data_IF_337638361502
#
_entry.id   IF_337638361502
#
_cell.length_a   1.000
_cell.length_b   1.000
_cell.length_c   1.000
_cell.angle_alpha   90.00
_cell.angle_beta   90.00
_cell.angle_gamma   90.00
#
_symmetry.space_group_name_H-M   'P 1'
#
loop_
_entity.id
_entity.type
_entity.pdbx_description
1 polymer ?
2 non-polymer ?
3 water ?
#
# COMPACT_ATOMS: atom_id res chain seq x y z
N UNK A 1 -1.63 -25.72 -3.28
CA UNK A 1 -1.74 -26.96 -2.44
C UNK A 1 -1.99 -26.66 -0.97
N UNK A 2 -2.37 -27.69 -0.18
CA UNK A 2 -2.68 -27.52 1.27
C UNK A 2 -1.58 -26.82 2.10
N UNK A 3 -0.33 -27.13 1.78
CA UNK A 3 0.85 -26.55 2.42
C UNK A 3 1.58 -25.52 1.57
N UNK A 4 1.09 -25.28 0.34
CA UNK A 4 1.77 -24.50 -0.68
C UNK A 4 0.90 -23.40 -1.28
N UNK A 5 0.98 -22.16 -0.74
CA UNK A 5 0.26 -21.06 -1.37
C UNK A 5 0.92 -20.61 -2.67
N UNK A 6 0.15 -20.07 -3.58
CA UNK A 6 0.69 -19.48 -4.79
C UNK A 6 0.15 -18.04 -4.78
N UNK A 7 1.00 -17.11 -4.35
CA UNK A 7 0.69 -15.70 -4.33
C UNK A 7 1.04 -15.08 -5.68
N UNK A 8 0.05 -14.42 -6.32
CA UNK A 8 0.27 -13.60 -7.52
C UNK A 8 0.31 -12.13 -7.08
N UNK A 9 1.41 -11.43 -7.39
CA UNK A 9 1.58 -10.00 -7.12
C UNK A 9 1.35 -9.26 -8.45
N UNK A 10 0.26 -8.53 -8.54
CA UNK A 10 -0.13 -7.78 -9.75
C UNK A 10 0.35 -6.34 -9.62
N UNK A 11 0.49 -5.66 -10.77
CA UNK A 11 1.03 -4.30 -10.83
C UNK A 11 2.35 -4.21 -10.04
N UNK A 12 3.22 -5.19 -10.30
CA UNK A 12 4.50 -5.34 -9.59
C UNK A 12 5.42 -4.16 -9.90
N UNK A 13 5.35 -3.71 -11.15
CA UNK A 13 6.07 -2.55 -11.64
C UNK A 13 7.54 -2.54 -11.29
N UNK A 14 7.93 -1.55 -10.50
CA UNK A 14 9.29 -1.29 -10.12
C UNK A 14 9.63 -1.81 -8.70
N UNK A 15 8.69 -2.50 -8.05
CA UNK A 15 8.86 -2.94 -6.66
C UNK A 15 9.59 -4.28 -6.58
N UNK A 16 10.83 -4.26 -7.08
CA UNK A 16 11.67 -5.41 -7.19
C UNK A 16 12.09 -5.95 -5.83
N UNK A 17 12.54 -5.04 -4.97
CA UNK A 17 12.99 -5.41 -3.64
C UNK A 17 11.84 -6.04 -2.83
N UNK A 18 10.61 -5.51 -2.96
CA UNK A 18 9.44 -6.08 -2.26
C UNK A 18 9.14 -7.51 -2.71
N UNK A 19 9.20 -7.75 -4.02
CA UNK A 19 8.95 -9.10 -4.59
C UNK A 19 10.03 -10.07 -4.09
N UNK A 20 11.28 -9.59 -4.02
CA UNK A 20 12.41 -10.37 -3.51
C UNK A 20 12.12 -10.78 -2.07
N UNK A 21 11.55 -9.85 -1.29
CA UNK A 21 11.19 -10.18 0.09
C UNK A 21 10.14 -11.29 0.15
N UNK A 22 9.14 -11.21 -0.71
CA UNK A 22 8.11 -12.25 -0.81
C UNK A 22 8.67 -13.61 -1.24
N UNK A 23 9.51 -13.62 -2.28
CA UNK A 23 10.14 -14.86 -2.73
C UNK A 23 10.91 -15.51 -1.57
N UNK A 24 11.66 -14.70 -0.83
CA UNK A 24 12.40 -15.19 0.35
C UNK A 24 11.48 -15.73 1.45
N UNK A 25 10.40 -15.02 1.76
CA UNK A 25 9.54 -15.43 2.89
C UNK A 25 8.54 -16.54 2.61
N UNK A 26 8.19 -16.76 1.33
CA UNK A 26 7.31 -17.89 0.96
C UNK A 26 8.12 -19.19 0.97
N UNK A 27 8.33 -19.72 2.18
CA UNK A 27 9.14 -20.94 2.45
C UNK A 27 8.59 -22.21 1.82
N UNK A 28 7.29 -22.22 1.54
CA UNK A 28 6.64 -23.28 0.78
C UNK A 28 5.84 -22.55 -0.29
N UNK A 29 5.52 -23.29 -1.34
CA UNK A 29 4.74 -22.73 -2.41
C UNK A 29 5.49 -21.78 -3.34
N UNK A 30 4.76 -20.81 -3.89
CA UNK A 30 5.25 -19.95 -4.95
C UNK A 30 4.77 -18.50 -4.87
N UNK A 31 5.63 -17.59 -5.33
CA UNK A 31 5.31 -16.19 -5.51
C UNK A 31 5.55 -15.91 -6.99
N UNK A 32 4.51 -15.43 -7.67
CA UNK A 32 4.57 -15.03 -9.09
C UNK A 32 4.20 -13.55 -9.19
N UNK A 33 4.53 -12.95 -10.33
CA UNK A 33 4.29 -11.54 -10.58
C UNK A 33 3.51 -11.31 -11.90
N UNK A 34 2.82 -10.16 -11.96
CA UNK A 34 2.16 -9.71 -13.18
C UNK A 34 2.20 -8.20 -13.31
N UNK A 35 2.20 -7.75 -14.56
CA UNK A 35 2.19 -6.32 -14.92
C UNK A 35 1.76 -6.20 -16.40
N UNK A 36 1.36 -5.01 -16.84
CA UNK A 36 1.00 -4.78 -18.25
C UNK A 36 2.20 -4.55 -19.16
N UNK A 37 3.37 -4.25 -18.59
CA UNK A 37 4.60 -4.00 -19.37
C UNK A 37 5.68 -5.03 -19.10
N UNK A 38 6.33 -5.59 -20.15
CA UNK A 38 7.52 -6.43 -19.93
C UNK A 38 8.74 -5.66 -19.36
N UNK A 39 8.71 -4.33 -19.37
CA UNK A 39 9.78 -3.51 -18.79
C UNK A 39 9.60 -3.23 -17.30
N UNK A 40 8.66 -3.93 -16.62
CA UNK A 40 8.51 -3.80 -15.17
C UNK A 40 9.59 -4.67 -14.51
N UNK A 41 10.59 -4.05 -13.88
CA UNK A 41 11.71 -4.77 -13.23
C UNK A 41 11.30 -5.81 -12.19
N UNK A 42 10.27 -5.52 -11.40
CA UNK A 42 9.78 -6.45 -10.37
C UNK A 42 9.32 -7.82 -10.90
N UNK A 43 8.86 -7.86 -12.16
CA UNK A 43 8.45 -9.12 -12.83
C UNK A 43 9.50 -10.24 -12.71
N UNK A 44 10.76 -9.84 -12.91
CA UNK A 44 11.89 -10.78 -13.00
C UNK A 44 12.49 -11.22 -11.68
N UNK A 45 11.93 -10.73 -10.57
CA UNK A 45 12.33 -11.15 -9.23
C UNK A 45 11.62 -12.45 -8.81
N UNK A 46 10.61 -12.87 -9.58
CA UNK A 46 9.87 -14.12 -9.34
C UNK A 46 10.13 -15.04 -10.54
N UNK A 47 10.02 -16.35 -10.31
CA UNK A 47 10.26 -17.38 -11.34
C UNK A 47 9.27 -17.32 -12.50
N UNK A 48 7.99 -17.19 -12.16
CA UNK A 48 6.90 -17.06 -13.12
C UNK A 48 6.41 -15.61 -13.06
N UNK A 49 6.38 -14.98 -14.21
CA UNK A 49 5.94 -13.59 -14.41
C UNK A 49 5.03 -13.61 -15.65
N UNK A 50 3.96 -12.80 -15.61
CA UNK A 50 2.97 -12.76 -16.69
C UNK A 50 2.61 -11.32 -17.09
N UNK A 51 2.36 -11.12 -18.38
CA UNK A 51 1.90 -9.86 -18.91
C UNK A 51 0.38 -9.98 -18.90
N UNK A 52 -0.26 -8.97 -18.33
CA UNK A 52 -1.72 -8.87 -18.20
C UNK A 52 -2.20 -7.55 -18.86
N UNK A 53 -3.53 -7.39 -19.05
CA UNK A 53 -3.99 -6.08 -19.54
C UNK A 53 -3.74 -4.93 -18.55
N UNK A 54 -3.88 -3.70 -19.02
CA UNK A 54 -3.83 -2.54 -18.13
C UNK A 54 -5.07 -2.63 -17.21
N UNK A 55 -4.95 -2.11 -16.00
CA UNK A 55 -6.04 -2.20 -15.01
C UNK A 55 -7.36 -1.53 -15.41
N UNK A 56 -7.28 -0.48 -16.25
CA UNK A 56 -8.47 0.23 -16.74
C UNK A 56 -9.14 -0.44 -17.96
N UNK A 57 -8.50 -1.47 -18.55
CA UNK A 57 -9.12 -2.20 -19.68
C UNK A 57 -10.26 -3.04 -19.11
N UNK A 58 -11.35 -3.12 -19.88
CA UNK A 58 -12.58 -3.80 -19.47
C UNK A 58 -12.37 -5.28 -19.07
N UNK A 59 -11.60 -5.98 -19.90
CA UNK A 59 -11.28 -7.41 -19.70
C UNK A 59 -10.21 -7.73 -18.64
N UNK A 60 -9.76 -6.75 -17.84
CA UNK A 60 -8.68 -6.99 -16.87
C UNK A 60 -8.98 -8.10 -15.85
N UNK A 61 -10.10 -7.98 -15.16
CA UNK A 61 -10.53 -8.95 -14.15
C UNK A 61 -10.79 -10.32 -14.77
N UNK A 62 -11.47 -10.38 -15.93
CA UNK A 62 -11.69 -11.65 -16.68
C UNK A 62 -10.37 -12.37 -16.92
N UNK A 63 -9.38 -11.59 -17.35
CA UNK A 63 -8.03 -12.09 -17.62
C UNK A 63 -7.34 -12.60 -16.37
N UNK A 64 -7.43 -11.86 -15.26
CA UNK A 64 -6.84 -12.29 -13.99
C UNK A 64 -7.45 -13.57 -13.46
N UNK A 65 -8.76 -13.72 -13.61
CA UNK A 65 -9.46 -14.92 -13.17
C UNK A 65 -8.95 -16.14 -13.97
N UNK A 66 -8.83 -15.96 -15.28
CA UNK A 66 -8.32 -17.03 -16.16
C UNK A 66 -6.85 -17.39 -15.89
N UNK A 67 -6.02 -16.36 -15.67
CA UNK A 67 -4.61 -16.56 -15.30
C UNK A 67 -4.50 -17.35 -14.00
N UNK A 68 -5.32 -16.97 -13.02
CA UNK A 68 -5.33 -17.63 -11.71
C UNK A 68 -5.64 -19.13 -11.80
N UNK A 69 -6.69 -19.48 -12.54
CA UNK A 69 -7.10 -20.86 -12.76
C UNK A 69 -6.04 -21.65 -13.52
N UNK A 70 -5.52 -21.05 -14.59
CA UNK A 70 -4.49 -21.69 -15.41
C UNK A 70 -3.17 -21.92 -14.67
N UNK A 71 -2.77 -20.99 -13.80
CA UNK A 71 -1.49 -21.07 -13.08
C UNK A 71 -1.57 -21.54 -11.61
N UNK A 72 -2.74 -22.00 -11.18
CA UNK A 72 -2.93 -22.51 -9.82
C UNK A 72 -2.69 -21.49 -8.72
N UNK A 73 -3.06 -20.24 -8.99
CA UNK A 73 -2.89 -19.15 -8.03
C UNK A 73 -3.89 -19.38 -6.90
N UNK A 74 -3.43 -19.24 -5.67
CA UNK A 74 -4.27 -19.38 -4.46
C UNK A 74 -4.62 -18.02 -3.82
N UNK A 75 -3.76 -17.02 -4.03
CA UNK A 75 -3.97 -15.68 -3.46
C UNK A 75 -3.42 -14.59 -4.38
N UNK A 76 -4.01 -13.41 -4.25
CA UNK A 76 -3.68 -12.27 -5.09
C UNK A 76 -3.52 -11.00 -4.23
N UNK A 77 -2.54 -10.18 -4.59
CA UNK A 77 -2.22 -8.92 -3.92
C UNK A 77 -1.79 -7.93 -5.00
N UNK A 78 -2.26 -6.68 -4.94
CA UNK A 78 -1.76 -5.62 -5.83
C UNK A 78 -0.87 -4.68 -5.02
N UNK A 79 0.00 -4.01 -5.74
CA UNK A 79 0.94 -3.04 -5.17
C UNK A 79 0.56 -1.60 -5.49
N UNK A 80 -0.54 -1.35 -6.24
CA UNK A 80 -0.95 0.03 -6.60
C UNK A 80 -2.37 0.38 -6.12
N UNK A 81 -2.55 1.65 -5.75
CA UNK A 81 -3.83 2.19 -5.27
C UNK A 81 -5.04 2.02 -6.21
N UNK A 82 -4.89 2.35 -7.50
CA UNK A 82 -6.03 2.25 -8.41
C UNK A 82 -6.60 0.83 -8.63
N UNK A 83 -5.79 -0.19 -8.38
CA UNK A 83 -6.22 -1.58 -8.51
C UNK A 83 -6.92 -2.11 -7.25
N UNK A 84 -6.73 -1.48 -6.10
CA UNK A 84 -7.30 -1.96 -4.83
C UNK A 84 -8.82 -2.11 -4.86
N UNK A 85 -9.53 -1.04 -5.16
CA UNK A 85 -10.97 -1.07 -5.33
C UNK A 85 -11.46 -2.04 -6.41
N UNK A 86 -10.72 -2.13 -7.51
CA UNK A 86 -11.05 -3.04 -8.63
C UNK A 86 -11.06 -4.51 -8.17
N UNK A 87 -10.01 -4.92 -7.46
CA UNK A 87 -9.91 -6.27 -6.90
C UNK A 87 -10.92 -6.50 -5.74
N UNK A 88 -11.12 -5.48 -4.90
CA UNK A 88 -12.08 -5.55 -3.80
C UNK A 88 -13.49 -5.80 -4.32
N UNK A 89 -13.87 -5.07 -5.37
CA UNK A 89 -15.19 -5.19 -6.02
C UNK A 89 -15.42 -6.59 -6.66
N UNK A 90 -14.33 -7.19 -7.15
CA UNK A 90 -14.30 -8.50 -7.79
C UNK A 90 -14.00 -9.69 -6.86
N UNK A 91 -13.88 -9.46 -5.54
CA UNK A 91 -13.52 -10.53 -4.60
C UNK A 91 -14.36 -11.78 -4.71
N UNK A 92 -15.68 -11.61 -4.84
CA UNK A 92 -16.60 -12.77 -5.00
C UNK A 92 -16.31 -13.62 -6.24
N UNK A 93 -15.83 -13.00 -7.31
CA UNK A 93 -15.48 -13.72 -8.54
C UNK A 93 -14.23 -14.55 -8.34
N UNK A 94 -13.27 -13.99 -7.60
CA UNK A 94 -12.07 -14.70 -7.22
C UNK A 94 -12.42 -15.83 -6.24
N UNK A 95 -13.32 -15.57 -5.30
CA UNK A 95 -13.79 -16.59 -4.36
C UNK A 95 -14.51 -17.75 -5.07
N UNK A 96 -15.21 -17.44 -6.17
CA UNK A 96 -15.87 -18.44 -7.00
C UNK A 96 -14.89 -19.39 -7.71
N UNK A 97 -13.63 -19.00 -7.86
CA UNK A 97 -12.55 -19.89 -8.40
C UNK A 97 -11.58 -20.37 -7.30
N UNK A 98 -11.93 -20.12 -6.03
CA UNK A 98 -11.09 -20.46 -4.88
C UNK A 98 -9.94 -19.54 -4.55
N UNK A 99 -9.86 -18.33 -5.15
CA UNK A 99 -8.74 -17.43 -4.93
C UNK A 99 -9.06 -16.35 -3.88
N UNK A 100 -8.15 -16.19 -2.90
CA UNK A 100 -8.25 -15.16 -1.85
C UNK A 100 -7.55 -13.88 -2.32
N UNK A 101 -8.33 -12.80 -2.44
CA UNK A 101 -7.82 -11.49 -2.81
C UNK A 101 -7.43 -10.81 -1.49
N UNK A 102 -6.17 -10.46 -1.36
CA UNK A 102 -5.64 -9.82 -0.14
C UNK A 102 -5.80 -8.30 -0.34
N UNK A 103 -6.98 -7.83 0.02
CA UNK A 103 -7.33 -6.43 -0.09
C UNK A 103 -8.37 -6.11 0.96
N UNK A 104 -8.35 -4.86 1.43
CA UNK A 104 -9.34 -4.38 2.39
C UNK A 104 -10.68 -4.27 1.67
N UNK A 105 -11.81 -4.27 2.43
CA UNK A 105 -13.14 -4.13 1.83
C UNK A 105 -13.26 -2.93 0.89
N UNK A 106 -14.07 -3.08 -0.15
CA UNK A 106 -14.25 -2.07 -1.20
C UNK A 106 -14.53 -0.67 -0.70
N UNK A 107 -15.51 -0.54 0.19
CA UNK A 107 -15.89 0.79 0.75
C UNK A 107 -14.71 1.47 1.42
N UNK A 108 -13.92 0.70 2.16
CA UNK A 108 -12.72 1.21 2.82
C UNK A 108 -11.70 1.68 1.77
N UNK A 109 -11.48 0.86 0.73
CA UNK A 109 -10.54 1.21 -0.36
C UNK A 109 -10.95 2.52 -1.03
N UNK A 110 -12.24 2.63 -1.34
CA UNK A 110 -12.76 3.83 -2.01
C UNK A 110 -12.73 5.07 -1.13
N UNK A 111 -13.00 4.90 0.17
CA UNK A 111 -12.93 6.00 1.15
C UNK A 111 -11.50 6.55 1.26
N UNK A 112 -10.53 5.65 1.27
CA UNK A 112 -9.12 6.01 1.29
C UNK A 112 -8.60 6.58 -0.02
N UNK A 113 -9.13 6.10 -1.15
CA UNK A 113 -8.66 6.52 -2.48
C UNK A 113 -9.03 7.96 -2.86
N UNK A 114 -10.21 8.39 -2.42
CA UNK A 114 -10.73 9.73 -2.73
C UNK A 114 -10.31 10.64 -1.57
N UNK A 115 -9.47 11.63 -1.88
CA UNK A 115 -8.92 12.54 -0.88
C UNK A 115 -10.00 13.33 -0.12
N UNK A 116 -11.11 13.63 -0.80
CA UNK A 116 -12.19 14.38 -0.15
C UNK A 116 -12.95 13.52 0.85
N UNK A 117 -13.29 12.28 0.48
CA UNK A 117 -14.01 11.37 1.41
C UNK A 117 -13.11 11.04 2.60
N UNK A 118 -11.82 10.88 2.35
CA UNK A 118 -10.81 10.67 3.41
C UNK A 118 -10.83 11.87 4.42
N UNK A 119 -10.87 13.09 3.90
CA UNK A 119 -10.97 14.32 4.69
C UNK A 119 -12.24 14.34 5.55
N UNK A 120 -13.38 14.01 4.93
CA UNK A 120 -14.68 13.96 5.61
C UNK A 120 -14.63 12.91 6.74
N UNK A 121 -14.03 11.74 6.48
CA UNK A 121 -13.85 10.69 7.53
C UNK A 121 -13.10 11.26 8.75
N UNK A 122 -11.99 11.95 8.49
CA UNK A 122 -11.15 12.57 9.53
C UNK A 122 -11.93 13.59 10.36
N UNK A 123 -12.69 14.46 9.69
CA UNK A 123 -13.55 15.44 10.37
C UNK A 123 -14.56 14.74 11.31
N UNK A 124 -15.15 13.64 10.85
CA UNK A 124 -16.09 12.85 11.67
C UNK A 124 -15.43 12.17 12.87
N UNK A 125 -14.22 11.66 12.64
CA UNK A 125 -13.48 10.89 13.65
C UNK A 125 -12.65 11.73 14.60
N UNK A 126 -12.50 13.03 14.35
CA UNK A 126 -11.65 13.89 15.17
C UNK A 126 -10.15 13.75 14.91
N UNK A 127 -9.79 13.31 13.71
CA UNK A 127 -8.38 13.14 13.31
C UNK A 127 -7.93 14.42 12.59
N UNK A 128 -6.81 15.02 13.01
CA UNK A 128 -6.29 16.23 12.35
C UNK A 128 -5.95 15.92 10.89
N UNK A 129 -6.25 16.88 10.02
CA UNK A 129 -6.08 16.73 8.58
C UNK A 129 -6.07 18.12 7.98
N UNK A 130 -5.27 18.31 6.92
CA UNK A 130 -5.21 19.59 6.20
C UNK A 130 -6.61 19.97 5.67
N UNK A 131 -7.02 21.22 5.91
CA UNK A 131 -8.27 21.75 5.37
C UNK A 131 -8.27 21.51 3.87
N UNK A 132 -9.34 20.90 3.37
CA UNK A 132 -9.44 20.46 1.98
C UNK A 132 -10.74 20.94 1.39
N UNK A 133 -10.67 21.37 0.13
CA UNK A 133 -11.81 21.95 -0.59
C UNK A 133 -12.04 21.22 -1.93
N UNK A 134 -13.27 20.78 -2.16
CA UNK A 134 -13.71 20.10 -3.40
C UNK A 134 -14.31 21.05 -4.46
N UNK A 135 -14.64 22.28 -4.06
CA UNK A 135 -15.18 23.32 -4.95
C UNK A 135 -14.31 24.58 -4.86
N UNK A 136 -14.35 25.40 -5.91
CA UNK A 136 -13.59 26.66 -5.98
C UNK A 136 -14.18 27.72 -5.06
N UNK A 137 -15.52 27.70 -4.91
CA UNK A 137 -16.24 28.65 -4.03
C UNK A 137 -15.83 28.53 -2.56
N UNK A 138 -15.81 27.29 -2.06
CA UNK A 138 -15.45 26.98 -0.65
C UNK A 138 -14.01 27.36 -0.33
N UNK A 139 -13.09 27.19 -1.29
CA UNK A 139 -11.69 27.61 -1.15
C UNK A 139 -11.58 29.14 -1.04
N UNK A 140 -12.32 29.85 -1.90
CA UNK A 140 -12.35 31.33 -1.89
C UNK A 140 -12.96 31.85 -0.57
N UNK A 141 -14.06 31.23 -0.13
CA UNK A 141 -14.71 31.52 1.17
C UNK A 141 -13.71 31.36 2.32
N UNK A 142 -13.02 30.22 2.34
CA UNK A 142 -12.01 29.92 3.36
C UNK A 142 -10.84 30.91 3.37
N UNK A 143 -10.40 31.34 2.19
CA UNK A 143 -9.37 32.38 2.06
C UNK A 143 -9.91 33.69 2.60
N UNK A 144 -11.16 34.02 2.23
CA UNK A 144 -11.87 35.23 2.68
C UNK A 144 -12.01 35.30 4.22
N UNK A 145 -12.30 34.16 4.84
CA UNK A 145 -12.41 34.05 6.31
C UNK A 145 -11.07 33.84 7.05
N UNK A 146 -9.94 33.81 6.34
CA UNK A 146 -8.61 33.56 6.93
C UNK A 146 -8.38 32.12 7.41
N UNK A 147 -9.25 31.20 6.97
CA UNK A 147 -9.18 29.79 7.35
C UNK A 147 -8.03 29.07 6.63
N UNK A 148 -7.58 29.62 5.50
CA UNK A 148 -6.44 29.10 4.74
C UNK A 148 -5.59 30.26 4.16
N UNK A 149 -4.26 30.08 4.20
CA UNK A 149 -3.27 31.08 3.75
C UNK A 149 -2.90 30.91 2.26
N UNK A 150 -2.23 31.94 1.74
CA UNK A 150 -1.81 32.06 0.32
C UNK A 150 -1.14 30.84 -0.34
N UNK A 151 -0.04 30.28 0.26
CA UNK A 151 0.62 29.11 -0.36
C UNK A 151 -0.24 27.84 -0.16
N UNK A 152 -0.47 27.10 -1.24
CA UNK A 152 -1.39 25.95 -1.27
C UNK A 152 -0.96 24.79 -2.21
N UNK A 153 -1.34 23.56 -1.84
CA UNK A 153 -1.15 22.38 -2.70
C UNK A 153 -2.48 22.16 -3.44
N UNK A 154 -2.40 21.97 -4.76
CA UNK A 154 -3.52 21.54 -5.58
C UNK A 154 -3.14 20.12 -6.02
N UNK A 155 -3.93 19.13 -5.59
CA UNK A 155 -3.71 17.71 -5.89
C UNK A 155 -4.89 17.19 -6.73
N UNK A 156 -4.71 16.03 -7.42
CA UNK A 156 -5.88 15.41 -8.07
C UNK A 156 -6.73 14.79 -6.94
N UNK A 157 -8.03 14.68 -7.13
CA UNK A 157 -8.91 14.18 -6.06
C UNK A 157 -8.66 12.72 -5.67
N UNK A 158 -8.44 11.87 -6.67
CA UNK A 158 -8.20 10.44 -6.48
C UNK A 158 -6.71 10.10 -6.37
N UNK A 159 -6.39 9.17 -5.45
CA UNK A 159 -5.01 8.71 -5.18
C UNK A 159 -4.45 9.32 -3.90
N UNK A 183 -11.54 16.31 -12.04
CA UNK A 183 -11.82 16.74 -10.68
C UNK A 183 -10.55 16.72 -9.79
N UNK A 184 -10.31 17.84 -9.10
CA UNK A 184 -9.15 18.04 -8.23
C UNK A 184 -9.61 18.52 -6.84
N UNK A 185 -8.63 18.69 -5.95
CA UNK A 185 -8.83 19.30 -4.63
C UNK A 185 -7.73 20.32 -4.38
N UNK A 186 -8.04 21.31 -3.54
CA UNK A 186 -7.06 22.29 -3.06
C UNK A 186 -7.02 22.06 -1.55
N UNK A 187 -5.83 22.14 -0.96
CA UNK A 187 -5.70 21.96 0.48
C UNK A 187 -4.55 22.72 1.13
N UNK A 188 -4.73 22.99 2.43
CA UNK A 188 -3.80 23.69 3.30
C UNK A 188 -2.41 23.08 3.19
N UNK A 189 -1.39 23.93 2.95
CA UNK A 189 0.00 23.50 2.84
C UNK A 189 0.53 23.20 4.25
N UNK A 190 0.72 21.92 4.54
CA UNK A 190 1.21 21.45 5.83
C UNK A 190 2.75 21.52 5.79
N UNK A 191 3.31 22.25 6.74
CA UNK A 191 4.75 22.43 6.85
C UNK A 191 5.15 21.72 8.14
N UNK A 192 5.90 20.63 8.00
CA UNK A 192 6.34 19.84 9.15
C UNK A 192 7.10 18.58 8.79
N UNK A 193 7.38 17.74 9.78
CA UNK A 193 8.11 16.50 9.54
C UNK A 193 7.15 15.45 9.03
N UNK A 194 7.39 14.97 7.80
CA UNK A 194 6.55 13.95 7.17
C UNK A 194 6.96 12.57 7.69
N UNK A 195 5.96 11.76 8.03
CA UNK A 195 6.14 10.41 8.58
C UNK A 195 5.44 9.39 7.68
N UNK A 196 6.15 8.31 7.38
CA UNK A 196 5.64 7.20 6.54
C UNK A 196 5.51 5.99 7.46
N UNK A 197 4.27 5.59 7.74
CA UNK A 197 3.98 4.50 8.67
C UNK A 197 3.51 3.25 7.91
N UNK A 198 4.26 2.15 8.08
CA UNK A 198 3.91 0.84 7.53
C UNK A 198 3.12 0.16 8.63
N UNK A 199 2.02 -0.49 8.27
CA UNK A 199 1.18 -1.20 9.24
C UNK A 199 0.65 -2.48 8.63
N UNK A 200 0.56 -3.52 9.46
CA UNK A 200 0.03 -4.82 9.04
C UNK A 200 -1.10 -5.20 9.97
N UNK A 201 -2.26 -5.48 9.39
CA UNK A 201 -3.43 -5.99 10.12
C UNK A 201 -3.58 -7.45 9.72
N UNK A 202 -3.53 -8.32 10.73
CA UNK A 202 -3.58 -9.77 10.56
C UNK A 202 -4.85 -10.17 9.83
N UNK A 203 -4.71 -11.01 8.80
CA UNK A 203 -5.85 -11.39 7.97
C UNK A 203 -6.85 -12.33 8.65
N UNK A 204 -6.45 -12.99 9.74
CA UNK A 204 -7.30 -13.94 10.46
C UNK A 204 -7.92 -13.25 11.68
N UNK A 205 -7.07 -12.74 12.57
CA UNK A 205 -7.54 -12.09 13.80
C UNK A 205 -8.13 -10.70 13.65
N UNK A 206 -7.81 -10.02 12.55
CA UNK A 206 -8.21 -8.62 12.35
C UNK A 206 -7.49 -7.62 13.25
N UNK A 207 -6.43 -8.02 13.97
CA UNK A 207 -5.70 -7.13 14.87
C UNK A 207 -4.41 -6.58 14.23
N UNK A 208 -4.05 -5.36 14.60
CA UNK A 208 -2.81 -4.74 14.14
C UNK A 208 -1.65 -5.43 14.88
N UNK A 209 -0.75 -6.02 14.10
CA UNK A 209 0.39 -6.77 14.61
C UNK A 209 1.72 -6.03 14.58
N UNK A 210 1.85 -5.08 13.67
CA UNK A 210 3.06 -4.30 13.54
C UNK A 210 2.84 -2.97 12.85
N UNK A 211 3.54 -1.97 13.39
CA UNK A 211 3.51 -0.59 12.93
C UNK A 211 4.96 -0.17 12.90
N UNK A 212 5.43 0.35 11.76
CA UNK A 212 6.80 0.83 11.62
C UNK A 212 6.72 2.29 11.17
N UNK A 213 7.34 3.18 11.95
CA UNK A 213 7.33 4.62 11.71
C UNK A 213 8.73 5.09 11.28
N UNK A 214 8.77 5.83 10.18
CA UNK A 214 10.01 6.43 9.70
C UNK A 214 9.73 7.89 9.37
N UNK A 215 10.73 8.76 9.61
CA UNK A 215 10.65 10.14 9.16
C UNK A 215 11.09 10.08 7.71
N UNK A 216 10.30 10.66 6.80
CA UNK A 216 10.73 10.79 5.40
C UNK A 216 11.69 11.98 5.32
N UNK A 217 12.96 11.72 5.01
CA UNK A 217 14.00 12.75 4.95
C UNK A 217 14.16 13.35 3.57
N UNK A 218 14.16 12.52 2.53
CA UNK A 218 14.33 12.91 1.15
C UNK A 218 13.37 12.11 0.26
N UNK A 219 12.74 12.79 -0.71
CA UNK A 219 11.85 12.17 -1.68
C UNK A 219 12.59 12.09 -3.00
N UNK A 220 12.24 11.06 -3.78
CA UNK A 220 12.78 10.85 -5.13
C UNK A 220 11.65 10.25 -5.96
N UNK A 221 11.32 10.87 -7.09
CA UNK A 221 10.23 10.43 -8.01
C UNK A 221 8.93 10.05 -7.28
N UNK A 222 8.59 10.84 -6.27
CA UNK A 222 7.38 10.63 -5.47
C UNK A 222 7.42 9.55 -4.40
N UNK A 223 8.59 8.96 -4.15
CA UNK A 223 8.77 7.90 -3.14
C UNK A 223 9.79 8.33 -2.11
N UNK A 224 9.73 7.70 -0.94
CA UNK A 224 10.67 7.93 0.14
C UNK A 224 11.98 7.28 -0.30
N UNK A 225 13.02 8.10 -0.40
CA UNK A 225 14.35 7.69 -0.82
C UNK A 225 15.29 7.54 0.38
N UNK A 226 15.15 8.44 1.36
CA UNK A 226 15.96 8.41 2.58
C UNK A 226 15.02 8.61 3.77
N UNK A 227 15.25 7.84 4.85
CA UNK A 227 14.39 7.87 6.02
C UNK A 227 15.09 7.42 7.29
N UNK A 228 14.50 7.77 8.43
CA UNK A 228 15.04 7.45 9.76
C UNK A 228 13.94 6.80 10.59
N UNK A 229 14.20 5.62 11.15
CA UNK A 229 13.20 4.93 12.00
C UNK A 229 13.04 5.68 13.31
N UNK A 230 11.80 5.73 13.80
CA UNK A 230 11.46 6.42 15.05
C UNK A 230 10.45 5.58 15.84
N UNK A 231 10.48 5.74 17.16
CA UNK A 231 9.54 5.11 18.08
C UNK A 231 8.79 6.25 18.74
N UNK A 232 7.49 6.35 18.46
CA UNK A 232 6.63 7.42 18.98
C UNK A 232 5.27 6.91 19.43
N UNK A 233 4.98 7.00 20.73
CA UNK A 233 3.69 6.54 21.30
C UNK A 233 2.50 7.21 20.63
N UNK A 234 2.62 8.52 20.38
CA UNK A 234 1.54 9.26 19.72
C UNK A 234 1.18 8.68 18.34
N UNK A 235 2.18 8.36 17.52
CA UNK A 235 1.91 7.76 16.19
C UNK A 235 1.29 6.35 16.33
N UNK A 236 1.85 5.54 17.24
CA UNK A 236 1.31 4.18 17.48
C UNK A 236 -0.14 4.24 17.89
N UNK A 237 -0.45 5.11 18.86
CA UNK A 237 -1.83 5.29 19.34
C UNK A 237 -2.77 5.82 18.25
N UNK A 238 -2.33 6.81 17.48
CA UNK A 238 -3.13 7.37 16.35
C UNK A 238 -3.48 6.29 15.31
N UNK A 239 -2.47 5.54 14.87
CA UNK A 239 -2.64 4.47 13.90
C UNK A 239 -3.56 3.35 14.43
N UNK A 240 -3.34 2.93 15.67
CA UNK A 240 -4.18 1.91 16.35
C UNK A 240 -5.65 2.34 16.41
N UNK A 241 -5.88 3.58 16.87
CA UNK A 241 -7.22 4.19 16.94
C UNK A 241 -7.89 4.24 15.55
N UNK A 242 -7.15 4.66 14.53
CA UNK A 242 -7.68 4.72 13.16
C UNK A 242 -8.04 3.31 12.66
N UNK A 243 -7.13 2.36 12.83
CA UNK A 243 -7.37 0.96 12.38
C UNK A 243 -8.45 0.21 13.16
N UNK A 244 -8.58 0.52 14.44
CA UNK A 244 -9.60 -0.09 15.33
C UNK A 244 -11.01 0.09 14.75
N UNK A 245 -11.61 -1.01 14.31
CA UNK A 245 -12.94 -1.02 13.70
C UNK A 245 -13.02 -0.53 12.26
N UNK A 246 -11.88 -0.24 11.62
CA UNK A 246 -11.87 0.24 10.23
C UNK A 246 -12.25 -0.82 9.20
N UNK A 247 -11.83 -2.05 9.43
CA UNK A 247 -11.99 -3.13 8.47
C UNK A 247 -10.80 -3.26 7.52
N UNK A 248 -9.80 -2.38 7.64
CA UNK A 248 -8.59 -2.44 6.81
C UNK A 248 -7.81 -3.69 7.22
N UNK A 249 -7.31 -4.44 6.23
CA UNK A 249 -6.59 -5.69 6.49
C UNK A 249 -5.32 -5.79 5.66
N UNK A 250 -4.41 -6.65 6.12
CA UNK A 250 -3.16 -6.91 5.42
C UNK A 250 -2.18 -5.73 5.49
N UNK A 251 -1.25 -5.61 4.50
CA UNK A 251 -0.26 -4.51 4.48
C UNK A 251 -0.89 -3.17 4.14
N UNK A 252 -0.53 -2.16 4.92
CA UNK A 252 -1.08 -0.81 4.86
C UNK A 252 0.02 0.24 5.00
N UNK A 253 -0.30 1.43 4.50
CA UNK A 253 0.59 2.57 4.50
C UNK A 253 -0.17 3.83 4.93
N UNK A 254 0.36 4.54 5.92
CA UNK A 254 -0.20 5.79 6.41
C UNK A 254 0.83 6.88 6.15
N UNK A 255 0.39 8.02 5.62
CA UNK A 255 1.23 9.20 5.42
C UNK A 255 0.78 10.21 6.47
N UNK A 256 1.70 10.64 7.33
CA UNK A 256 1.40 11.60 8.40
C UNK A 256 2.34 12.78 8.36
N UNK A 257 1.96 13.84 9.08
CA UNK A 257 2.78 15.05 9.23
C UNK A 257 2.75 15.47 10.68
N UNK A 258 3.92 15.61 11.27
CA UNK A 258 4.07 16.20 12.60
C UNK A 258 4.26 17.70 12.27
N UNK A 259 3.29 18.51 12.69
CA UNK A 259 3.28 19.96 12.48
C UNK A 259 3.21 20.60 13.84
N UNK A 260 4.35 21.01 14.39
CA UNK A 260 4.44 21.67 15.70
C UNK A 260 3.92 20.79 16.85
N UNK A 261 4.26 19.49 16.81
CA UNK A 261 3.83 18.51 17.82
C UNK A 261 2.46 17.85 17.65
N UNK A 262 1.70 18.27 16.61
CA UNK A 262 0.38 17.70 16.33
C UNK A 262 0.46 16.83 15.06
N UNK A 263 -0.08 15.61 15.16
CA UNK A 263 -0.08 14.66 14.06
C UNK A 263 -1.28 14.87 13.15
N UNK A 264 -1.00 15.16 11.89
CA UNK A 264 -1.99 15.30 10.83
C UNK A 264 -1.94 14.05 9.98
N UNK A 265 -3.12 13.50 9.66
CA UNK A 265 -3.24 12.35 8.77
C UNK A 265 -3.37 12.91 7.36
N UNK A 266 -2.46 12.53 6.46
CA UNK A 266 -2.44 13.00 5.08
C UNK A 266 -3.05 11.97 4.15
N UNK A 267 -2.62 10.72 4.26
CA UNK A 267 -3.12 9.61 3.43
C UNK A 267 -3.18 8.28 4.17
N UNK A 268 -4.15 7.45 3.75
CA UNK A 268 -4.17 6.02 4.09
C UNK A 268 -4.19 5.34 2.74
N UNK A 269 -3.17 4.54 2.47
CA UNK A 269 -3.02 3.80 1.23
C UNK A 269 -3.10 2.32 1.59
N UNK A 270 -4.25 1.64 1.34
CA UNK A 270 -4.37 0.21 1.74
C UNK A 270 -3.51 -0.79 0.94
N UNK A 271 -2.21 -0.59 0.96
CA UNK A 271 -1.23 -1.40 0.26
C UNK A 271 0.16 -1.09 0.82
N UNK A 272 1.17 -1.86 0.41
CA UNK A 272 2.57 -1.61 0.84
C UNK A 272 3.05 -0.21 0.46
N UNK A 273 3.62 0.52 1.41
CA UNK A 273 4.20 1.82 1.10
C UNK A 273 5.51 1.66 0.38
N UNK A 274 5.91 2.66 -0.38
CA UNK A 274 7.21 2.65 -1.07
C UNK A 274 8.42 2.59 -0.15
N UNK A 275 8.25 2.98 1.12
CA UNK A 275 9.31 2.88 2.11
C UNK A 275 9.32 1.59 2.93
N UNK A 276 8.49 0.60 2.54
CA UNK A 276 8.41 -0.67 3.26
C UNK A 276 9.78 -1.36 3.49
N UNK A 277 10.69 -1.36 2.50
CA UNK A 277 12.03 -1.95 2.75
C UNK A 277 12.72 -1.47 4.06
N UNK A 278 12.47 -0.26 4.52
CA UNK A 278 13.02 0.22 5.80
C UNK A 278 12.51 -0.68 6.95
N UNK A 279 11.18 -0.88 6.98
CA UNK A 279 10.50 -1.73 7.97
C UNK A 279 11.10 -3.14 7.91
N UNK A 280 11.12 -3.72 6.72
CA UNK A 280 11.65 -5.07 6.52
C UNK A 280 13.07 -5.25 7.07
N UNK A 281 13.98 -4.38 6.65
CA UNK A 281 15.38 -4.45 7.07
C UNK A 281 15.55 -4.24 8.59
N UNK A 282 14.62 -3.51 9.22
CA UNK A 282 14.59 -3.33 10.69
C UNK A 282 13.88 -4.48 11.43
N UNK A 283 13.46 -5.54 10.72
CA UNK A 283 12.85 -6.73 11.30
C UNK A 283 11.33 -6.80 11.33
N UNK A 284 10.66 -5.80 10.77
CA UNK A 284 9.20 -5.71 10.72
C UNK A 284 8.83 -6.35 9.37
N UNK A 285 8.52 -7.65 9.43
CA UNK A 285 8.38 -8.55 8.25
C UNK A 285 6.93 -8.88 7.81
N UNK A 286 6.35 -8.03 6.97
CA UNK A 286 4.96 -8.22 6.49
C UNK A 286 4.83 -9.41 5.56
N UNK A 287 5.80 -9.59 4.60
CA UNK A 287 5.73 -10.78 3.74
C UNK A 287 5.72 -12.11 4.51
N UNK A 288 6.51 -12.22 5.59
CA UNK A 288 6.50 -13.43 6.45
C UNK A 288 5.14 -13.57 7.15
N UNK A 289 4.60 -12.46 7.66
CA UNK A 289 3.29 -12.46 8.30
C UNK A 289 2.17 -12.83 7.31
N UNK A 290 2.29 -12.33 6.08
CA UNK A 290 1.35 -12.65 5.01
C UNK A 290 1.43 -14.15 4.69
N UNK A 291 2.65 -14.65 4.51
CA UNK A 291 2.88 -16.07 4.28
C UNK A 291 2.24 -16.89 5.41
N UNK A 292 2.49 -16.52 6.66
CA UNK A 292 1.90 -17.21 7.83
C UNK A 292 0.37 -17.21 7.82
N UNK A 293 -0.23 -16.07 7.47
CA UNK A 293 -1.68 -15.95 7.33
C UNK A 293 -2.23 -16.88 6.24
N UNK A 294 -1.56 -16.97 5.09
CA UNK A 294 -1.98 -17.94 4.04
C UNK A 294 -1.78 -19.40 4.46
N UNK A 295 -0.88 -19.63 5.43
CA UNK A 295 -0.69 -20.94 6.06
C UNK A 295 -1.60 -21.10 7.30
N UNK A 296 -2.61 -20.25 7.41
CA UNK A 296 -3.64 -20.26 8.47
C UNK A 296 -3.18 -20.00 9.89
N UNK A 297 -2.02 -19.31 10.04
CA UNK A 297 -1.47 -18.96 11.34
C UNK A 297 -1.77 -17.50 11.65
N UNK A 298 -2.21 -17.25 12.87
CA UNK A 298 -2.43 -15.89 13.36
C UNK A 298 -1.08 -15.35 13.81
N UNK A 299 -0.75 -14.11 13.43
CA UNK A 299 0.49 -13.45 13.87
C UNK A 299 0.28 -12.80 15.23
N UNK A 300 1.25 -12.98 16.12
CA UNK A 300 1.22 -12.40 17.47
C UNK A 300 1.59 -10.92 17.38
N UNK A 301 0.74 -10.01 17.90
CA UNK A 301 1.10 -8.58 17.87
C UNK A 301 2.37 -8.23 18.63
N UNK A 302 3.26 -7.49 17.97
CA UNK A 302 4.57 -7.11 18.48
C UNK A 302 4.84 -5.67 18.00
N UNK A 303 4.03 -4.74 18.50
CA UNK A 303 4.10 -3.33 18.10
C UNK A 303 5.31 -2.66 18.78
N UNK A 304 6.06 -1.88 18.00
CA UNK A 304 7.21 -1.11 18.47
C UNK A 304 8.46 -1.90 18.87
N UNK A 305 8.60 -3.12 18.36
CA UNK A 305 9.75 -3.98 18.65
C UNK A 305 10.74 -3.91 17.49
N UNK A 306 11.35 -2.73 17.37
CA UNK A 306 12.40 -2.45 16.41
C UNK A 306 13.23 -1.31 16.95
N UNK A 307 14.36 -1.05 16.32
CA UNK A 307 15.26 -0.01 16.80
C UNK A 307 14.96 1.30 16.11
N UNK A 308 14.99 2.39 16.88
CA UNK A 308 14.87 3.73 16.28
C UNK A 308 16.29 4.17 15.87
N UNK A 309 16.34 5.33 15.22
CA UNK A 309 17.58 5.96 14.77
C UNK A 309 18.37 5.09 13.76
N UNK A 310 17.64 4.32 12.95
CA UNK A 310 18.25 3.51 11.89
C UNK A 310 17.82 4.19 10.59
N UNK A 311 18.79 4.58 9.76
CA UNK A 311 18.53 5.28 8.51
C UNK A 311 18.46 4.32 7.33
N UNK A 312 17.54 4.58 6.39
CA UNK A 312 17.44 3.81 5.14
C UNK A 312 17.87 4.78 4.04
N UNK A 313 18.76 4.32 3.14
CA UNK A 313 19.23 5.05 1.99
C UNK A 313 19.05 4.14 0.78
N UNK A 314 18.10 4.47 -0.08
CA UNK A 314 17.89 3.71 -1.33
C UNK A 314 18.97 4.08 -2.37
N UNK A 315 19.23 3.13 -3.26
CA UNK A 315 20.14 3.32 -4.40
C UNK A 315 19.81 2.31 -5.49
N UNK A 316 20.06 2.71 -6.74
CA UNK A 316 19.68 1.89 -7.87
C UNK A 316 20.66 0.73 -8.09
N UNK A 317 20.06 -0.44 -8.34
CA UNK A 317 20.79 -1.59 -8.84
C UNK A 317 20.15 -1.87 -10.20
N UNK A 318 20.55 -2.95 -10.87
CA UNK A 318 20.14 -3.17 -12.23
C UNK A 318 19.83 -4.62 -12.53
N UNK A 319 18.92 -4.82 -13.48
CA UNK A 319 18.60 -6.11 -14.05
C UNK A 319 18.74 -5.95 -15.56
N UNK A 320 19.54 -6.83 -16.17
CA UNK A 320 19.67 -6.86 -17.62
C UNK A 320 18.87 -8.05 -18.17
N UNK A 321 18.14 -7.78 -19.26
CA UNK A 321 17.35 -8.78 -19.93
C UNK A 321 17.42 -8.52 -21.44
N UNK A 322 17.71 -9.57 -22.21
CA UNK A 322 17.78 -9.46 -23.66
C UNK A 322 16.36 -9.38 -24.21
N UNK A 323 16.22 -8.85 -25.43
CA UNK A 323 14.91 -8.75 -26.11
C UNK A 323 14.29 -10.13 -26.34
N UNK A 324 15.12 -11.12 -26.66
CA UNK A 324 14.69 -12.51 -26.85
C UNK A 324 14.14 -13.07 -25.55
N UNK A 325 14.86 -12.87 -24.44
CA UNK A 325 14.40 -13.29 -23.12
C UNK A 325 13.13 -12.54 -22.67
N UNK A 326 13.03 -11.25 -23.05
CA UNK A 326 11.85 -10.43 -22.79
C UNK A 326 10.65 -11.04 -23.54
N UNK A 327 10.90 -11.42 -24.81
CA UNK A 327 9.92 -12.04 -25.72
C UNK A 327 9.42 -13.46 -25.30
N UNK A 328 10.07 -14.11 -24.32
CA UNK A 328 9.63 -15.44 -23.79
C UNK A 328 8.30 -15.43 -22.98
N UNK A 329 7.76 -14.24 -22.71
CA UNK A 329 6.39 -14.03 -22.17
C UNK A 329 5.66 -13.11 -23.19
N UNK A 330 5.28 -11.87 -22.83
CA UNK A 330 4.52 -10.92 -23.70
C UNK A 330 3.23 -11.57 -24.27
N UNK A 331 2.64 -12.46 -23.47
CA UNK A 331 1.52 -13.33 -23.82
C UNK A 331 1.91 -14.29 -24.96
X LIG B 1 2.91 6.92 -0.41
X LIG B 1 2.82 7.19 -1.80
X LIG B 1 3.92 5.78 -0.09
X LIG B 1 4.15 5.00 -1.24
X LIG B 1 5.25 6.28 0.50
X LIG B 1 5.74 5.48 1.58
#
# INVERSE_FOLDING_TARGET
GMQKPHLLITSAGRRAKLVEYFVKEFKTGRVSTADCSPLASALYMADQHYIVPKIDEVEYIDHLLTLCQDEGVTALLTLIDPELGLLAQATERFQAIGVTVIVSPYAACELCFDKYTMYEYCLRQGIAHARTYATMASFEEALAAGEVQLPVFVKPRNGSASIEVRRVETVEEVEQLFSKNTDLIVQELLVGQELGVDAYVDLISGKVTSIFIKEKLTMRAGETDKSRSVLRDDVFELVEHVLDGSGLVGPLDFDLFDVAGTLYLSEINPRFGGGYPHAYECGVNFPAQLYRNLMHEINVPQIGQYLDDIYMLKHDTVTLISAAELQKIKR
GOL C1 O1 C2 O2 C3 O3
#
